data_IF_072537188605
#
_entry.id   IF_072537188605
#
_cell.length_a   1.000
_cell.length_b   1.000
_cell.length_c   1.000
_cell.angle_alpha   90.00
_cell.angle_beta   90.00
_cell.angle_gamma   90.00
#
_symmetry.space_group_name_H-M   'P 1'
#
loop_
_entity.id
_entity.type
_entity.pdbx_description
1 polymer ?
#
# COMPACT_ATOMS: atom_id res chain seq x y z
N UNK A 1 11.66 34.42 -33.87
CA UNK A 1 12.64 33.43 -32.87
C UNK A 1 11.34 33.28 -31.10
N UNK A 2 10.99 34.70 -30.48
CA UNK A 2 10.23 35.12 -29.67
C UNK A 2 9.26 33.96 -30.15
N UNK A 3 8.45 34.00 -30.85
CA UNK A 3 7.11 33.05 -30.77
C UNK A 3 7.48 31.88 -30.59
N UNK A 4 8.16 30.89 -31.48
CA UNK A 4 8.85 30.06 -31.30
C UNK A 4 8.65 28.99 -29.73
N UNK A 5 9.72 30.28 -29.43
CA UNK A 5 10.02 30.53 -27.40
C UNK A 5 8.80 30.12 -26.85
N UNK A 6 7.85 30.78 -27.13
CA UNK A 6 6.43 30.95 -26.25
C UNK A 6 5.80 29.70 -26.76
N UNK A 7 5.52 29.09 -27.79
CA UNK A 7 4.69 27.65 -28.29
C UNK A 7 5.24 26.94 -27.80
N UNK A 8 6.94 27.00 -27.60
CA UNK A 8 7.19 25.36 -27.12
C UNK A 8 7.16 25.25 -25.30
N UNK A 9 7.31 27.34 -24.78
CA UNK A 9 6.99 27.11 -23.44
C UNK A 9 5.51 26.79 -23.02
N UNK A 10 4.73 27.04 -23.55
CA UNK A 10 3.30 26.36 -23.49
C UNK A 10 2.75 24.86 -23.71
N UNK A 11 3.71 24.74 -24.81
CA UNK A 11 3.28 23.31 -25.03
C UNK A 11 4.11 22.67 -23.97
N UNK A 12 4.68 22.79 -23.54
CA UNK A 12 5.50 22.24 -22.35
C UNK A 12 4.74 22.33 -21.24
N UNK A 13 4.50 23.00 -20.66
CA UNK A 13 3.27 23.50 -19.45
C UNK A 13 2.02 22.67 -19.63
N UNK A 14 1.72 22.93 -20.60
CA UNK A 14 0.48 21.67 -21.00
C UNK A 14 0.84 20.55 -20.61
N UNK A 15 1.76 19.82 -21.30
CA UNK A 15 2.34 18.42 -20.88
C UNK A 15 2.40 18.41 -20.02
N UNK A 16 2.84 18.93 -18.94
CA UNK A 16 3.57 19.13 -17.44
C UNK A 16 1.91 18.79 -16.58
N UNK A 17 1.09 19.62 -17.11
CA UNK A 17 -0.38 19.82 -16.61
C UNK A 17 -0.95 18.22 -16.42
N UNK A 18 -0.87 18.15 -17.84
CA UNK A 18 -1.91 17.25 -17.92
C UNK A 18 -1.30 15.81 -17.39
N UNK A 19 0.24 15.58 -17.70
CA UNK A 19 0.53 14.39 -16.95
C UNK A 19 0.61 14.68 -15.54
N UNK A 20 0.57 15.87 -15.12
CA UNK A 20 0.48 16.06 -13.37
C UNK A 20 -1.22 15.09 -13.21
N UNK A 21 -2.21 15.61 -13.76
CA UNK A 21 -3.44 15.72 -13.47
C UNK A 21 -3.86 13.87 -13.69
N UNK A 22 -2.82 13.49 -14.99
CA UNK A 22 -3.19 11.81 -15.46
C UNK A 22 -2.76 11.02 -14.34
N UNK A 23 -1.47 11.04 -13.61
CA UNK A 23 -0.79 10.58 -12.27
C UNK A 23 -1.50 10.47 -11.24
N UNK A 24 -2.41 11.43 -11.11
CA UNK A 24 -3.30 11.51 -9.74
C UNK A 24 -4.48 10.70 -9.88
N UNK A 25 -5.41 11.16 -11.14
CA UNK A 25 -6.15 9.80 -11.33
C UNK A 25 -6.02 8.57 -11.34
N UNK A 26 -4.59 8.33 -11.98
CA UNK A 26 -4.22 7.01 -12.10
C UNK A 26 -3.66 6.25 -10.68
N UNK A 27 -3.40 7.15 -9.76
CA UNK A 27 -2.69 6.91 -8.57
C UNK A 27 -4.16 6.68 -7.70
N UNK A 28 -5.04 7.84 -7.91
CA UNK A 28 -6.65 7.48 -7.07
C UNK A 28 -7.07 6.34 -6.91
N UNK A 29 -7.39 5.51 -8.69
CA UNK A 29 -7.45 4.58 -8.89
C UNK A 29 -7.15 2.92 -8.58
N UNK A 30 -5.51 3.53 -8.67
CA UNK A 30 -4.73 2.54 -8.40
C UNK A 30 -4.86 1.90 -6.56
N UNK A 31 -4.68 3.02 -5.78
CA UNK A 31 -4.50 2.96 -4.49
C UNK A 31 -5.70 2.05 -4.35
N UNK A 32 -7.08 2.58 -4.26
CA UNK A 32 -9.03 1.53 -4.33
C UNK A 32 -8.33 0.21 -4.63
N UNK A 33 -8.24 0.10 -5.77
CA UNK A 33 -7.71 -1.12 -6.66
C UNK A 33 -6.84 -2.33 -5.77
N UNK A 34 -5.56 -1.58 -5.11
CA UNK A 34 -4.71 -2.34 -4.33
C UNK A 34 -4.87 -2.37 -2.93
N UNK A 35 -5.50 -0.80 -2.32
CA UNK A 35 -5.56 -1.29 -1.12
C UNK A 35 -7.24 -2.35 -0.58
N UNK A 36 -7.68 -2.61 -1.13
CA UNK A 36 -8.82 -3.46 -1.09
C UNK A 36 -8.58 -4.84 -0.89
N UNK A 37 -7.68 -5.20 -1.68
CA UNK A 37 -6.30 -6.34 -1.53
C UNK A 37 -5.24 -6.49 -0.41
N UNK A 38 -4.69 -5.52 0.45
CA UNK A 38 -4.34 -5.12 1.43
C UNK A 38 -4.45 -6.03 2.66
N UNK A 39 -4.03 -7.32 2.73
CA UNK A 39 -4.64 -7.97 4.39
C UNK A 39 -3.05 -7.69 5.21
N UNK A 40 -3.27 -7.42 6.47
CA UNK A 40 -2.38 -7.55 7.67
C UNK A 40 -2.58 -8.95 7.93
N UNK A 41 -1.23 -9.42 7.65
CA UNK A 41 -0.89 -10.68 8.42
C UNK A 41 -0.57 -10.55 10.20
N UNK A 42 -1.06 -11.02 10.71
CA UNK A 42 -0.71 -11.58 12.26
C UNK A 42 -0.61 -12.69 12.78
N UNK A 43 0.67 -13.57 12.52
CA UNK A 43 1.29 -14.20 12.99
C UNK A 43 1.42 -15.02 14.37
N UNK A 44 0.73 -16.01 14.54
CA UNK A 44 0.32 -16.89 15.53
C UNK A 44 2.09 -17.70 16.19
N UNK A 45 1.73 -17.51 17.70
CA UNK A 45 2.61 -18.31 18.79
C UNK A 45 2.65 -19.70 17.67
N UNK A 46 3.84 -20.30 18.06
CA UNK A 46 4.12 -21.79 17.99
C UNK A 46 3.12 -22.76 18.49
N UNK A 47 2.63 -22.68 19.65
CA UNK A 47 2.00 -23.60 20.10
C UNK A 47 0.36 -23.34 19.78
N UNK A 48 0.52 -22.23 19.02
CA UNK A 48 -0.99 -22.34 17.94
C UNK A 48 -0.51 -23.04 16.54
N UNK A 49 0.72 -22.43 15.85
CA UNK A 49 1.06 -22.94 14.70
C UNK A 49 1.29 -24.27 14.63
N UNK A 50 1.49 -25.09 15.75
CA UNK A 50 1.93 -26.65 15.85
C UNK A 50 0.53 -27.64 16.17
N UNK A 51 -0.84 -27.07 16.27
CA UNK A 51 -1.65 -27.59 17.22
C UNK A 51 -3.01 -27.59 16.37
N UNK A 52 -3.29 -25.94 16.09
CA UNK A 52 -4.86 -25.48 15.50
C UNK A 52 -4.36 -25.75 14.27
N UNK A 53 -5.50 -26.20 13.25
CA UNK A 53 -5.55 -26.46 11.51
C UNK A 53 -6.72 -25.53 11.65
N UNK A 54 -7.36 -25.01 11.99
CA UNK A 54 -8.86 -24.42 11.80
C UNK A 54 -9.06 -23.17 12.67
N UNK A 55 -8.71 -22.65 13.92
CA UNK A 55 -8.49 -21.80 14.92
C UNK A 55 -9.96 -22.26 15.81
N UNK A 56 -9.31 -23.34 15.99
CA UNK A 56 -10.55 -23.88 17.20
C UNK A 56 -10.03 -23.83 18.52
N UNK A 57 -8.83 -23.60 19.27
CA UNK A 57 -8.52 -23.26 19.90
C UNK A 57 -8.93 -22.28 21.03
N UNK A 58 -8.95 -22.02 22.29
CA UNK A 58 -9.37 -21.23 22.97
C UNK A 58 -8.11 -19.78 22.68
N UNK A 59 -6.97 -20.33 22.36
CA UNK A 59 -6.10 -19.03 22.16
C UNK A 59 -6.27 -18.49 21.20
N UNK A 60 -6.52 -19.49 20.09
CA UNK A 60 -6.42 -18.64 18.52
C UNK A 60 -8.35 -17.89 18.46
N UNK A 61 -9.02 -18.16 19.14
CA UNK A 61 -10.40 -17.74 18.96
C UNK A 61 -10.16 -16.49 20.02
N UNK A 62 -10.04 -16.02 20.90
CA UNK A 62 -9.39 -15.34 21.90
C UNK A 62 -8.80 -13.62 20.85
N UNK A 63 -7.90 -13.82 19.85
CA UNK A 63 -7.51 -13.04 18.90
C UNK A 63 -8.36 -13.09 17.80
N UNK A 64 -8.61 -13.68 17.11
CA UNK A 64 -9.55 -13.94 16.30
C UNK A 64 -11.10 -12.92 16.70
N UNK A 65 -11.65 -13.51 17.78
CA UNK A 65 -12.63 -12.57 18.23
C UNK A 65 -12.59 -11.23 18.67
N UNK A 66 -11.33 -10.69 19.01
CA UNK A 66 -11.08 -9.44 19.36
C UNK A 66 -11.09 -8.70 18.23
N UNK A 67 -10.31 -9.14 16.59
CA UNK A 67 -10.74 -8.52 16.09
C UNK A 67 -11.61 -8.30 14.89
N UNK A 68 -12.84 -9.53 15.39
CA UNK A 68 -13.62 -9.11 14.32
C UNK A 68 -15.00 -8.35 15.82
N UNK A 69 -14.26 -8.56 16.43
CA UNK A 69 -15.14 -7.35 17.73
C UNK A 69 -15.23 -6.02 17.35
N UNK A 70 -14.02 -5.50 16.68
CA UNK A 70 -13.98 -4.46 16.05
C UNK A 70 -14.28 -3.84 14.26
N UNK A 71 -15.24 -2.85 14.45
CA UNK A 71 -16.52 -2.58 13.51
C UNK A 71 -15.73 -1.74 12.27
N UNK A 72 -14.16 -1.76 12.25
CA UNK A 72 -13.28 -1.72 11.26
C UNK A 72 -11.95 -2.60 10.77
N UNK A 73 -12.57 -4.01 11.33
CA UNK A 73 -12.26 -5.35 10.33
C UNK A 73 -13.42 -5.52 9.30
N UNK A 74 -12.85 -5.59 8.34
CA UNK A 74 -14.13 -6.40 7.61
C UNK A 74 -13.58 -7.48 7.51
N UNK A 75 -12.77 -8.26 7.28
CA UNK A 75 -12.80 -9.87 7.37
C UNK A 75 -11.31 -10.34 8.31
N UNK A 76 -11.44 -11.54 8.89
CA UNK A 76 -10.88 -11.99 9.29
C UNK A 76 -10.33 -13.91 8.94
N UNK A 77 -9.33 -13.86 8.47
CA UNK A 77 -8.78 -15.25 7.59
C UNK A 77 -7.99 -16.11 8.47
N UNK A 78 -8.29 -17.10 9.10
CA UNK A 78 -7.24 -18.16 9.82
C UNK A 78 -6.86 -18.70 9.13
N UNK A 79 -4.85 -18.82 8.50
CA UNK A 79 -4.69 -20.07 7.69
C UNK A 79 -3.62 -20.58 8.30
N UNK A 80 -3.75 -22.20 8.69
CA UNK A 80 -2.70 -22.42 9.20
C UNK A 80 -1.42 -23.31 8.86
N UNK A 81 -0.52 -23.47 9.44
CA UNK A 81 0.80 -24.07 9.22
C UNK A 81 0.74 -24.37 7.66
N UNK A 82 0.57 -25.73 7.42
CA UNK A 82 0.25 -26.02 6.46
C UNK A 82 -0.47 -25.27 5.18
N UNK A 83 -1.53 -25.18 5.33
CA UNK A 83 -1.82 -23.93 4.28
C UNK A 83 -1.19 -23.16 4.12
N UNK A 84 -0.17 -22.43 4.95
CA UNK A 84 0.86 -21.03 4.67
C UNK A 84 2.35 -21.74 3.61
N UNK A 85 2.26 -23.31 4.25
CA UNK A 85 3.42 -23.43 3.51
C UNK A 85 3.14 -24.04 2.14
N UNK A 86 1.83 -24.96 1.62
CA UNK A 86 1.34 -24.76 0.10
C UNK A 86 1.09 -23.44 -0.76
N UNK A 87 0.85 -22.35 0.02
CA UNK A 87 0.46 -21.03 -0.48
C UNK A 87 2.23 -20.51 -1.12
N UNK A 88 3.24 -20.87 0.03
CA UNK A 88 4.35 -21.04 -0.41
C UNK A 88 4.96 -21.62 -1.51
N UNK A 89 4.51 -22.88 -1.43
CA UNK A 89 4.76 -23.58 -2.66
C UNK A 89 4.22 -23.27 -3.92
N UNK A 90 3.45 -22.59 -3.91
CA UNK A 90 2.62 -22.22 -5.16
C UNK A 90 3.08 -20.61 -5.54
N UNK A 91 3.42 -20.29 -4.63
CA UNK A 91 4.18 -18.96 -5.43
C UNK A 91 5.29 -18.93 -5.43
N UNK A 92 6.58 -19.54 -5.38
CA UNK A 92 7.59 -20.06 -5.49
C UNK A 92 8.46 -20.76 -6.15
N UNK A 93 7.12 -22.09 -6.10
CA UNK A 93 7.92 -23.36 -6.93
C UNK A 93 8.30 -22.79 -8.46
N UNK A 94 7.84 -22.13 -8.85
CA UNK A 94 8.06 -21.62 -10.95
C UNK A 94 9.59 -20.78 -10.49
N UNK A 95 8.91 -19.61 -9.90
CA UNK A 95 10.41 -18.77 -9.43
C UNK A 95 11.53 -19.17 -8.89
N UNK A 96 11.38 -19.90 -7.44
CA UNK A 96 12.86 -20.15 -6.91
C UNK A 96 12.51 -21.23 -5.80
N UNK A 97 12.64 -22.60 -7.11
CA UNK A 97 12.53 -23.72 -6.73
C UNK A 97 13.36 -24.17 -5.30
N UNK A 98 14.88 -23.77 -5.34
CA UNK A 98 15.45 -23.87 -4.27
C UNK A 98 14.98 -23.87 -3.26
N UNK A 99 14.76 -22.54 -2.67
CA UNK A 99 14.02 -21.84 -1.63
C UNK A 99 12.99 -22.42 -1.24
N UNK A 100 12.15 -23.01 -1.94
CA UNK A 100 10.71 -24.08 -1.70
C UNK A 100 11.43 -25.30 -1.09
N UNK A 101 12.89 -26.18 -1.45
CA UNK A 101 13.30 -27.36 -1.24
C UNK A 101 14.09 -27.16 0.52
N UNK A 102 14.78 -26.07 0.28
CA UNK A 102 15.43 -25.78 1.52
C UNK A 102 14.43 -25.00 3.02
N UNK A 103 13.36 -24.56 2.46
CA UNK A 103 12.23 -24.32 3.72
C UNK A 103 11.68 -25.53 4.13
N UNK A 104 11.44 -25.80 5.31
CA UNK A 104 10.72 -26.76 6.02
C UNK A 104 9.31 -26.56 6.38
N UNK A 105 8.54 -27.32 6.32
CA UNK A 105 7.21 -27.27 6.39
C UNK A 105 6.41 -26.26 7.66
N UNK A 106 7.50 -26.61 8.61
CA UNK A 106 7.06 -26.04 9.90
C UNK A 106 7.89 -24.79 9.85
N UNK A 107 8.72 -24.09 9.21
CA UNK A 107 9.12 -22.75 9.00
C UNK A 107 8.43 -22.04 8.81
N UNK A 108 7.43 -22.24 8.60
CA UNK A 108 6.15 -20.84 8.68
C UNK A 108 5.04 -20.95 9.56
N UNK A 109 4.44 -19.98 10.65
CA UNK A 109 3.27 -20.30 11.42
C UNK A 109 2.19 -19.89 10.85
N UNK A 110 1.37 -19.92 12.03
CA UNK A 110 -0.22 -20.16 11.32
C UNK A 110 -0.56 -18.89 11.47
N UNK A 111 -1.15 -18.18 10.46
CA UNK A 111 -1.46 -17.00 10.74
C UNK A 111 -2.92 -16.51 10.53
N UNK A 112 -3.43 -15.18 11.36
CA UNK A 112 -4.38 -14.63 10.95
C UNK A 112 -4.34 -13.36 9.53
N UNK A 113 -4.86 -13.09 8.78
CA UNK A 113 -5.04 -12.74 7.27
C UNK A 113 -6.45 -11.87 7.88
N UNK A 114 -5.95 -10.24 7.92
CA UNK A 114 -6.72 -9.24 8.85
C UNK A 114 -7.07 -8.20 7.49
N UNK A 115 -8.51 -8.26 6.91
CA UNK A 115 -8.48 -7.14 5.88
C UNK A 115 -9.71 -6.07 6.97
N UNK A 116 -8.48 -4.63 7.04
CA UNK A 116 -9.45 -3.69 7.04
C UNK A 116 -10.00 -2.65 6.53
N UNK A 117 -11.11 -2.16 6.65
CA UNK A 117 -12.20 -1.54 5.72
C UNK A 117 -11.43 0.01 5.62
N UNK A 118 -10.45 0.18 6.80
CA UNK A 118 -9.23 1.10 6.06
C UNK A 118 -8.17 0.86 6.24
N UNK A 119 -7.31 0.53 5.22
CA UNK A 119 -5.84 0.22 5.33
C UNK A 119 -4.93 0.73 6.02
N UNK A 120 -5.23 2.46 5.81
CA UNK A 120 -4.42 3.33 6.73
C UNK A 120 -4.70 3.62 8.59
N UNK A 121 -5.70 2.68 9.04
CA UNK A 121 -5.94 2.69 10.06
C UNK A 121 -5.85 1.27 11.10
N UNK A 122 -4.64 1.26 11.25
CA UNK A 122 -3.68 0.42 12.28
C UNK A 122 -4.53 -0.09 13.98
N UNK A 123 -5.42 0.74 14.28
CA UNK A 123 -5.76 1.07 15.24
C UNK A 123 -6.43 -0.16 16.04
N UNK A 124 -7.28 -1.06 15.08
CA UNK A 124 -7.63 -2.29 15.35
C UNK A 124 -6.31 -3.28 16.05
N UNK A 125 -5.60 -3.46 15.49
CA UNK A 125 -4.73 -4.20 15.56
C UNK A 125 -3.43 -4.03 16.89
N UNK A 126 -3.72 -2.83 17.48
CA UNK A 126 -3.35 -2.26 18.55
C UNK A 126 -3.46 -3.11 20.19
N UNK A 127 -5.05 -3.69 20.05
CA UNK A 127 -5.59 -4.24 20.95
C UNK A 127 -4.98 -5.65 20.91
N UNK A 128 -4.70 -6.28 19.81
CA UNK A 128 -3.81 -8.01 20.33
C UNK A 128 -2.45 -7.69 20.28
N UNK A 129 -1.60 -6.81 19.79
CA UNK A 129 -0.08 -6.31 19.75
C UNK A 129 0.47 -7.01 21.07
N UNK A 130 -0.19 -6.95 22.27
CA UNK A 130 0.52 -7.31 23.35
C UNK A 130 0.25 -8.48 23.76
N UNK A 131 -0.52 -9.44 22.88
CA UNK A 131 -1.29 -10.82 23.42
C UNK A 131 -0.05 -11.81 23.25
N UNK A 132 -0.20 -12.97 24.16
CA UNK A 132 0.96 -13.47 24.26
C UNK A 132 0.84 -14.58 22.75
N UNK A 133 -0.29 -14.34 22.20
CA UNK A 133 -0.54 -15.45 21.07
C UNK A 133 -0.39 -15.06 20.20
N UNK A 134 0.72 -13.65 19.93
CA UNK A 134 0.89 -12.83 18.64
C UNK A 134 2.14 -12.70 18.69
N UNK A 135 2.82 -13.39 17.53
CA UNK A 135 4.11 -13.07 17.67
C UNK A 135 4.80 -11.89 17.10
N UNK A 136 3.89 -11.92 15.78
CA UNK A 136 4.27 -10.94 15.33
C UNK A 136 3.33 -9.95 13.88
N UNK A 137 3.12 -9.11 13.81
CA UNK A 137 2.35 -8.08 12.82
C UNK A 137 2.86 -7.31 12.31
N UNK A 138 2.34 -8.41 10.55
CA UNK A 138 3.54 -8.09 9.16
C UNK A 138 2.28 -6.78 8.78
N UNK A 139 2.39 -5.64 8.61
CA UNK A 139 1.29 -4.96 7.57
C UNK A 139 2.05 -4.19 6.71
N UNK A 140 1.64 -5.19 5.51
CA UNK A 140 2.35 -5.33 4.04
C UNK A 140 1.90 -3.10 3.61
N UNK A 141 0.68 -3.01 4.05
CA UNK A 141 0.47 -1.47 3.89
C UNK A 141 1.55 -0.32 4.64
N UNK A 142 2.66 -0.39 5.32
CA UNK A 142 3.77 0.21 5.71
C UNK A 142 4.71 0.49 4.08
N UNK A 143 4.37 -0.48 3.64
CA UNK A 143 5.61 -0.25 2.16
C UNK A 143 4.48 0.54 0.75
N UNK A 144 3.31 -0.10 1.10
CA UNK A 144 2.39 0.66 0.12
C UNK A 144 2.19 2.01 0.72
N UNK A 145 2.04 2.41 2.10
CA UNK A 145 1.85 3.97 2.52
C UNK A 145 3.35 4.67 2.15
N UNK A 146 4.27 4.48 1.85
CA UNK A 146 5.85 4.57 2.15
C UNK A 146 5.59 5.26 0.31
N UNK A 147 5.40 4.58 -0.54
CA UNK A 147 5.07 4.28 -2.21
C UNK A 147 3.86 5.47 -2.00
N UNK A 148 2.85 5.60 -1.65
CA UNK A 148 2.05 6.86 -2.09
C UNK A 148 2.00 7.97 -1.09
N UNK A 149 3.27 8.01 0.08
CA UNK A 149 3.81 9.37 0.84
C UNK A 149 4.97 10.22 -0.57
N UNK A 150 5.34 9.48 -0.64
CA UNK A 150 6.43 9.84 -1.98
C UNK A 150 5.82 10.35 -3.54
N UNK A 151 5.16 9.41 -3.93
CA UNK A 151 3.85 9.89 -4.94
C UNK A 151 3.41 11.20 -4.59
N UNK A 152 2.91 11.27 -3.51
CA UNK A 152 1.73 12.59 -2.97
C UNK A 152 3.06 13.65 -3.02
N UNK A 153 4.26 13.59 -2.82
CA UNK A 153 5.21 14.62 -2.71
C UNK A 153 5.53 14.70 -4.07
N UNK A 154 5.90 14.06 -5.03
CA UNK A 154 5.95 14.21 -6.38
C UNK A 154 4.65 15.05 -7.02
N UNK A 155 3.80 14.46 -6.63
CA UNK A 155 2.68 15.42 -7.12
C UNK A 155 2.69 16.81 -6.73
N UNK A 156 2.84 17.01 -5.55
CA UNK A 156 2.87 18.52 -4.95
C UNK A 156 4.07 19.67 -5.48
N UNK A 157 4.77 19.07 -5.98
CA UNK A 157 6.66 19.33 -6.02
C UNK A 157 6.11 20.13 -7.75
N UNK A 158 5.59 18.60 -8.35
CA UNK A 158 5.02 18.92 -9.84
C UNK A 158 3.92 20.01 -10.37
N UNK A 159 2.77 20.23 -9.34
CA UNK A 159 2.08 21.19 -9.16
C UNK A 159 2.66 22.78 -8.78
N UNK A 160 3.61 22.72 -7.67
CA UNK A 160 4.34 24.14 -7.18
C UNK A 160 5.13 24.89 -8.99
N UNK A 161 5.79 23.32 -9.54
CA UNK A 161 6.44 23.87 -10.70
C UNK A 161 5.75 24.13 -12.01
N UNK A 162 4.60 24.00 -11.92
CA UNK A 162 3.67 23.92 -13.07
C UNK A 162 3.08 25.56 -12.60
N UNK A 163 2.45 26.21 -11.16
CA UNK A 163 2.15 27.22 -11.09
C UNK A 163 3.29 28.43 -10.87
N UNK A 164 4.57 28.04 -11.19
CA UNK A 164 5.33 29.13 -11.05
C UNK A 164 5.90 29.36 -12.33
N UNK A 165 5.74 28.53 -13.56
CA UNK A 165 5.68 28.59 -14.70
C UNK A 165 4.46 29.30 -15.58
N UNK A 166 3.21 29.12 -14.94
CA UNK A 166 2.26 29.25 -15.52
C UNK A 166 1.96 31.64 -14.54
N UNK A 167 2.39 31.23 -13.40
CA UNK A 167 3.19 32.91 -13.29
C UNK A 167 4.27 33.74 -14.25
N UNK A 168 5.18 32.80 -14.60
CA UNK A 168 6.56 33.70 -15.45
C UNK A 168 5.82 33.80 -16.76
N UNK A 169 4.95 33.04 -17.33
CA UNK A 169 4.16 33.03 -18.94
C UNK A 169 3.27 34.32 -18.61
N UNK A 170 2.53 34.32 -17.57
CA UNK A 170 1.96 35.70 -17.18
C UNK A 170 2.30 37.04 -17.48
N UNK A 171 3.69 36.83 -17.02
CA UNK A 171 4.33 38.09 -16.26
C UNK A 171 5.48 38.46 -18.20
N UNK A 172 5.76 37.09 -18.76
CA UNK A 172 6.04 37.48 -19.93
C UNK A 172 5.17 37.84 -21.14
N UNK A 173 4.08 37.36 -21.00
CA UNK A 173 2.78 38.14 -21.77
C UNK A 173 2.63 39.62 -21.87
N UNK A 174 2.35 40.02 -19.97
CA UNK A 174 2.44 41.60 -19.60
C UNK A 174 3.41 42.23 -20.16
N UNK A 175 4.44 41.91 -20.00
CA UNK A 175 5.49 42.58 -19.98
C UNK A 175 5.95 43.03 -21.95
N UNK A 176 5.07 41.86 -22.32
CA UNK A 176 5.43 42.00 -24.04
C UNK A 176 3.90 42.87 -24.74
N UNK A 177 2.76 42.72 -23.92
CA UNK A 177 1.88 43.74 -24.50
C UNK A 177 2.46 45.07 -23.63
N UNK A 178 3.26 45.32 -22.93
CA UNK A 178 3.63 46.83 -22.31
C UNK A 178 4.76 47.46 -23.80
N UNK A 179 6.11 46.46 -23.73
CA UNK A 179 6.57 47.01 -25.26
C UNK A 179 5.97 47.21 -26.48
N UNK A 180 4.51 46.58 -26.84
CA UNK A 180 3.71 46.74 -27.90
C UNK A 180 3.18 48.08 -28.07
N UNK A 181 2.46 48.14 -26.96
CA UNK A 181 2.06 49.64 -26.92
C UNK A 181 2.90 51.29 -26.65
#
# INVERSE_FOLDING_TARGET
TMTIALIITTALSLVLVGTGVLISKATTQTKDLYLDRVEVMVELDEDISASDQDCSSDRCKQVRDTLQADDRVEQVTFRSREQSYERFKELFQESEPELVRETAPDALPAALHVRLTDPTDTSPLDKIRDMEQVEVISDQADTVRSAAGTLNTFRNVAFAVAAAQALAAVFLISNMVQLAA
#
